data_IF_270334262271
#
_entry.id   IF_270334262271
#
_cell.length_a   1.000
_cell.length_b   1.000
_cell.length_c   1.000
_cell.angle_alpha   90.00
_cell.angle_beta   90.00
_cell.angle_gamma   90.00
#
_symmetry.space_group_name_H-M   'P 1'
#
loop_
_entity.id
_entity.type
_entity.pdbx_description
1 polymer ?
#
# COMPACT_ATOMS: atom_id res chain seq x y z
N UNK A 1 -24.16 -4.90 0.90
CA UNK A 1 -23.54 -3.85 -0.06
C UNK A 1 -22.14 -4.23 0.00
N UNK A 2 -21.70 -4.46 -0.65
CA UNK A 2 -20.14 -4.39 -1.06
C UNK A 2 -19.64 -3.01 -1.33
N UNK A 3 -18.97 -2.65 0.14
CA UNK A 3 -17.87 -1.39 0.00
C UNK A 3 -17.22 -0.82 -0.77
N UNK A 4 -17.55 0.23 -1.38
CA UNK A 4 -16.94 0.84 -2.58
C UNK A 4 -15.59 0.55 -2.79
N UNK A 5 -14.73 0.90 -1.38
CA UNK A 5 -13.35 0.54 -1.36
C UNK A 5 -12.67 -0.56 -1.46
N UNK A 6 -13.33 -1.66 -1.20
CA UNK A 6 -13.39 -3.17 -1.19
C UNK A 6 -13.53 -3.63 -3.03
N UNK A 7 -14.38 -3.41 -3.76
CA UNK A 7 -14.65 -3.19 -5.11
C UNK A 7 -13.23 -2.73 -5.94
N UNK A 8 -12.83 -1.35 -4.88
CA UNK A 8 -11.82 -0.56 -6.36
C UNK A 8 -10.08 -1.66 -5.85
N UNK A 9 -10.07 -2.13 -4.61
CA UNK A 9 -9.08 -2.75 -4.25
C UNK A 9 -9.60 -4.47 -5.23
N UNK A 10 -10.17 -5.02 -5.33
CA UNK A 10 -10.83 -6.68 -6.04
C UNK A 10 -10.31 -6.35 -7.76
N UNK A 11 -10.75 -4.94 -7.88
CA UNK A 11 -10.28 -4.34 -8.97
C UNK A 11 -8.78 -4.71 -9.44
N UNK A 12 -8.30 -3.65 -8.48
CA UNK A 12 -6.82 -3.70 -8.97
C UNK A 12 -5.86 -5.07 -8.75
N UNK A 13 -6.77 -5.49 -8.09
CA UNK A 13 -5.92 -6.64 -7.86
C UNK A 13 -5.88 -7.79 -8.98
N UNK A 14 -7.39 -7.81 -9.69
CA UNK A 14 -7.53 -8.35 -10.85
C UNK A 14 -7.05 -7.78 -11.76
N UNK A 15 -6.59 -7.00 -12.27
CA UNK A 15 -5.71 -6.22 -12.72
C UNK A 15 -4.26 -7.03 -12.92
N UNK A 16 -3.89 -6.42 -11.55
CA UNK A 16 -2.43 -7.15 -11.30
C UNK A 16 -2.18 -8.41 -11.55
N UNK A 17 -2.78 -9.15 -11.59
CA UNK A 17 -2.77 -10.33 -11.60
C UNK A 17 -2.72 -11.03 -12.91
N UNK A 18 -3.99 -10.74 -14.30
CA UNK A 18 -3.40 -10.30 -15.65
C UNK A 18 -2.38 -9.80 -15.83
N UNK A 19 -1.06 -10.46 -15.59
CA UNK A 19 0.07 -10.46 -16.50
C UNK A 19 0.33 -9.32 -17.57
N UNK A 20 -0.23 -9.26 -18.89
CA UNK A 20 -0.78 -9.40 -19.87
C UNK A 20 -0.80 -7.73 -20.30
N UNK A 21 -1.17 -6.91 -18.89
CA UNK A 21 -0.54 -5.32 -18.68
C UNK A 21 0.58 -4.54 -18.11
N UNK A 22 1.61 -5.20 -19.16
CA UNK A 22 3.14 -4.48 -18.82
C UNK A 22 3.40 -3.40 -17.80
N UNK A 23 2.37 -2.51 -17.96
CA UNK A 23 2.62 -1.38 -18.03
C UNK A 23 2.86 -0.67 -16.48
N UNK A 24 2.49 -1.51 -15.71
CA UNK A 24 3.06 -0.82 -13.71
C UNK A 24 3.44 -2.19 -13.17
N UNK A 25 4.77 -1.61 -12.31
CA UNK A 25 5.19 -1.73 -11.31
C UNK A 25 4.92 -2.51 -10.33
N UNK A 26 4.27 -3.40 -9.64
CA UNK A 26 3.71 -3.26 -8.61
C UNK A 26 5.07 -3.67 -7.14
N UNK A 27 4.20 -3.16 -5.87
CA UNK A 27 5.24 -3.33 -4.83
C UNK A 27 4.07 -3.82 -3.72
N UNK A 28 4.46 -4.43 -2.84
CA UNK A 28 3.68 -5.36 -1.47
C UNK A 28 4.68 -5.08 -0.46
N UNK A 29 4.32 -4.41 0.07
CA UNK A 29 5.11 -4.13 1.96
C UNK A 29 4.68 -4.63 3.15
N UNK A 30 5.28 -6.01 3.51
CA UNK A 30 4.55 -6.38 4.99
C UNK A 30 5.08 -5.78 5.89
N UNK A 31 4.74 -4.77 7.19
CA UNK A 31 5.06 -3.84 8.43
C UNK A 31 4.33 -4.65 9.37
N UNK A 32 5.36 -4.92 11.02
CA UNK A 32 4.73 -4.88 11.57
C UNK A 32 5.40 -4.30 12.97
N UNK A 33 5.02 -3.42 13.39
CA UNK A 33 4.71 -2.72 14.89
C UNK A 33 5.02 -3.35 16.07
N UNK A 34 5.34 -3.28 17.11
CA UNK A 34 4.63 -3.00 18.47
C UNK A 34 3.80 -2.04 18.92
N UNK A 35 2.40 -2.40 18.72
CA UNK A 35 1.10 -1.76 18.90
C UNK A 35 1.18 -0.46 19.55
N UNK A 36 1.64 -0.63 20.83
CA UNK A 36 2.04 0.36 21.78
C UNK A 36 3.08 1.48 21.56
N UNK A 37 4.35 1.24 21.26
CA UNK A 37 5.02 2.09 20.53
C UNK A 37 4.64 2.27 19.18
N UNK A 38 3.65 2.32 18.31
CA UNK A 38 3.39 2.91 17.19
C UNK A 38 2.45 3.62 17.72
N UNK A 39 1.39 3.87 18.60
CA UNK A 39 0.45 4.46 19.02
C UNK A 39 1.28 5.72 20.11
N UNK A 40 2.22 5.19 20.71
CA UNK A 40 3.30 6.51 21.15
C UNK A 40 3.42 7.90 20.23
N UNK A 41 3.93 7.25 18.83
CA UNK A 41 4.59 8.23 18.27
C UNK A 41 3.52 8.39 16.83
N UNK A 42 2.36 7.51 17.01
CA UNK A 42 1.43 8.30 16.19
C UNK A 42 0.44 8.49 16.33
N UNK A 43 -0.95 9.16 16.16
CA UNK A 43 -2.25 9.30 16.63
C UNK A 43 -2.93 8.29 15.83
N UNK A 44 -2.84 8.07 14.92
CA UNK A 44 -3.21 6.79 13.45
C UNK A 44 -2.52 6.04 12.40
N UNK A 45 -3.23 5.34 12.04
CA UNK A 45 -2.37 4.61 11.02
C UNK A 45 -2.26 5.40 9.48
N UNK A 46 -3.82 6.06 9.53
CA UNK A 46 -4.03 7.09 8.59
C UNK A 46 -2.93 8.20 8.85
N UNK A 47 -2.88 8.72 10.20
CA UNK A 47 -1.74 10.24 10.57
C UNK A 47 -0.65 10.09 9.67
N UNK A 48 0.07 8.33 10.18
CA UNK A 48 1.42 8.23 10.11
C UNK A 48 1.46 8.04 8.26
N UNK A 49 0.54 6.89 7.67
CA UNK A 49 0.49 6.90 6.36
C UNK A 49 0.69 8.17 5.66
N UNK A 50 -0.07 9.42 6.19
CA UNK A 50 0.16 11.16 5.42
C UNK A 50 1.48 11.25 5.98
N UNK A 51 1.92 11.11 7.21
CA UNK A 51 3.42 11.66 7.58
C UNK A 51 4.48 11.38 6.69
N UNK A 52 4.05 9.36 5.88
CA UNK A 52 5.26 8.71 4.92
C UNK A 52 4.80 9.48 3.60
N UNK A 53 3.75 9.95 3.11
CA UNK A 53 3.64 9.87 2.05
C UNK A 53 3.49 11.82 1.40
N UNK A 54 3.39 12.32 2.65
CA UNK A 54 3.51 14.14 2.44
C UNK A 54 4.64 14.64 2.87
N UNK A 55 5.46 14.19 3.70
CA UNK A 55 6.69 14.69 4.87
C UNK A 55 7.65 15.58 4.07
N UNK A 56 8.53 16.80 4.08
CA UNK A 56 9.33 16.77 3.25
C UNK A 56 10.95 16.09 3.81
N UNK A 57 10.83 14.89 4.69
CA UNK A 57 11.86 14.54 5.02
C UNK A 57 12.46 14.05 3.43
N UNK A 58 14.00 14.28 3.54
CA UNK A 58 14.63 13.88 2.30
C UNK A 58 15.35 12.64 2.66
N UNK A 59 15.40 11.51 1.83
CA UNK A 59 15.69 10.28 1.58
C UNK A 59 16.76 10.36 0.26
N UNK A 60 17.82 9.99 0.09
CA UNK A 60 18.60 10.09 -0.99
C UNK A 60 18.80 11.12 -2.07
N UNK A 61 17.97 12.23 -1.30
CA UNK A 61 18.02 14.03 -1.96
C UNK A 61 16.90 13.70 -2.56
N UNK A 62 16.10 13.44 -2.17
CA UNK A 62 14.78 13.19 -3.11
C UNK A 62 13.64 13.41 -1.26
N UNK A 63 12.61 13.77 -1.39
CA UNK A 63 11.61 14.27 -0.26
C UNK A 63 10.41 13.37 -0.68
N UNK A 64 10.10 12.67 0.65
CA UNK A 64 9.36 11.95 0.56
C UNK A 64 7.86 12.00 -0.59
N UNK A 65 7.17 13.60 -0.43
CA UNK A 65 5.99 13.86 -0.83
C UNK A 65 6.52 13.72 -2.79
N UNK A 66 7.68 14.01 -3.11
CA UNK A 66 8.36 13.53 -4.81
C UNK A 66 8.04 12.34 -5.41
N UNK A 67 9.24 11.30 -3.92
CA UNK A 67 9.03 9.77 -4.39
C UNK A 67 8.06 9.41 -4.19
N UNK A 68 6.91 9.35 -3.20
CA UNK A 68 5.45 8.96 -3.87
C UNK A 68 4.47 9.29 -4.66
N UNK A 69 4.62 10.86 -5.28
CA UNK A 69 4.17 11.32 -6.91
C UNK A 69 4.43 10.24 -7.58
N UNK A 70 5.53 9.20 -7.62
CA UNK A 70 5.77 8.58 -8.14
C UNK A 70 4.53 7.21 -8.57
N UNK A 71 3.99 6.84 -7.26
CA UNK A 71 3.32 5.69 -7.14
C UNK A 71 1.63 6.69 -8.02
N UNK A 72 1.23 5.34 -8.57
CA UNK A 72 -0.01 5.93 -9.29
C UNK A 72 -1.46 5.46 -8.81
N UNK A 73 -1.04 4.17 -8.02
CA UNK A 73 -3.00 3.60 -7.46
C UNK A 73 -2.20 2.62 -6.27
N UNK A 74 -2.73 2.51 -5.29
CA UNK A 74 -2.41 1.69 -4.17
C UNK A 74 -3.78 1.79 -2.95
N UNK A 75 -3.62 1.08 -1.96
CA UNK A 75 -4.12 0.54 -1.24
C UNK A 75 -3.09 0.33 0.38
N UNK A 76 -3.81 0.34 1.23
CA UNK A 76 -3.62 0.01 2.83
C UNK A 76 -4.15 -0.70 3.15
N UNK A 77 -3.93 -2.15 4.37
CA UNK A 77 -4.73 -2.47 4.77
C UNK A 77 -4.07 -2.14 6.53
N UNK A 78 -4.31 -2.26 7.31
CA UNK A 78 -4.04 -3.02 8.61
C UNK A 78 -5.19 -3.80 9.63
N UNK A 79 -4.50 -4.21 10.71
CA UNK A 79 -4.47 -5.23 11.33
C UNK A 79 -4.12 -4.37 12.76
N UNK A 80 -4.89 -4.77 13.97
CA UNK A 80 -4.45 -4.25 14.75
C UNK A 80 -4.68 -4.49 16.22
N UNK A 81 -4.19 -5.22 17.21
CA UNK A 81 -4.22 -6.32 18.43
C UNK A 81 -3.67 -5.39 19.76
N UNK A 82 -4.00 -5.59 20.60
CA UNK A 82 -3.21 -4.91 21.96
C UNK A 82 -0.92 -5.00 21.81
N UNK A 83 -0.95 -5.95 21.19
CA UNK A 83 0.45 -6.62 20.85
C UNK A 83 1.25 -6.10 19.93
N UNK A 84 0.17 -6.57 18.40
CA UNK A 84 0.95 -6.55 17.17
C UNK A 84 0.21 -5.77 15.96
N UNK A 85 1.13 -4.48 15.75
CA UNK A 85 0.33 -3.75 14.52
C UNK A 85 0.78 -4.19 13.29
N UNK A 86 -0.40 -5.01 12.43
CA UNK A 86 0.23 -5.31 11.01
C UNK A 86 -0.02 -4.24 9.85
N UNK A 87 0.63 -4.11 9.06
CA UNK A 87 0.79 -2.88 8.13
C UNK A 87 0.42 -3.57 6.99
N UNK A 88 0.06 -4.01 5.64
CA UNK A 88 0.10 -4.33 4.56
C UNK A 88 -0.39 -2.97 3.07
N UNK A 89 0.83 -2.91 3.08
CA UNK A 89 0.79 -1.91 1.80
C UNK A 89 1.01 -2.09 0.22
N UNK A 90 0.20 -2.14 -0.65
CA UNK A 90 -0.10 -2.73 -1.78
C UNK A 90 0.17 -0.94 -3.13
N UNK A 91 1.40 -1.06 -3.80
CA UNK A 91 0.79 -0.25 -5.05
C UNK A 91 1.62 -0.18 -6.20
N UNK A 92 0.82 0.55 -7.55
CA UNK A 92 1.50 0.46 -8.63
C UNK A 92 2.21 1.50 -9.16
N UNK A 93 3.28 1.38 -9.70
CA UNK A 93 4.44 2.55 -9.77
C UNK A 93 4.62 2.46 -11.97
N UNK A 94 4.99 3.35 -12.47
CA UNK A 94 5.16 3.70 -13.55
C UNK A 94 6.65 2.96 -13.48
N UNK A 95 7.84 2.98 -12.64
CA UNK A 95 9.03 2.53 -12.36
C UNK A 95 9.53 1.83 -11.10
N UNK A 96 10.06 0.49 -10.73
CA UNK A 96 10.08 0.38 -10.65
C UNK A 96 10.81 0.87 -9.41
N UNK A 97 10.31 1.19 -7.71
CA UNK A 97 11.01 1.79 -6.62
C UNK A 97 11.82 1.25 -6.02
N UNK A 98 13.13 1.96 -5.69
CA UNK A 98 14.44 0.84 -4.70
C UNK A 98 14.06 0.77 -3.42
N UNK A 99 13.79 -0.74 -3.15
CA UNK A 99 13.66 -1.35 -2.01
C UNK A 99 14.44 -0.66 -0.71
N UNK A 100 15.50 -0.52 -0.47
CA UNK A 100 16.30 0.31 0.31
C UNK A 100 15.95 1.95 0.39
N UNK A 101 15.34 2.68 -0.41
CA UNK A 101 14.68 3.75 -0.22
C UNK A 101 13.65 4.11 0.10
N UNK A 102 12.57 3.19 0.24
CA UNK A 102 11.23 3.05 0.89
C UNK A 102 11.36 2.35 2.09
N UNK A 103 12.61 1.37 2.51
CA UNK A 103 12.23 0.79 3.81
C UNK A 103 13.42 2.16 4.26
N UNK A 104 14.08 2.91 4.15
CA UNK A 104 15.16 3.93 4.88
C UNK A 104 13.62 5.20 5.38
N UNK A 105 12.46 5.59 4.06
CA UNK A 105 12.23 6.06 4.71
C UNK A 105 10.94 5.90 5.35
N UNK A 106 10.44 4.46 5.19
CA UNK A 106 9.56 4.56 6.54
C UNK A 106 10.01 4.10 7.94
N UNK A 107 11.47 3.70 7.98
CA UNK A 107 12.15 4.23 9.48
C UNK A 107 12.38 5.14 9.66
N UNK A 108 12.46 6.21 9.16
CA UNK A 108 12.52 7.43 9.64
C UNK A 108 11.01 8.13 10.16
N UNK A 109 10.06 7.62 9.90
CA UNK A 109 9.10 8.42 10.42
C UNK A 109 8.58 7.84 11.93
N UNK A 110 8.78 6.94 12.42
CA UNK A 110 9.08 6.14 13.80
C UNK A 110 7.47 5.87 13.92
N UNK A 111 7.67 4.91 15.16
CA UNK A 111 8.80 4.11 15.74
C UNK A 111 9.47 2.75 14.49
N UNK A 112 10.52 2.34 15.03
CA UNK A 112 10.79 1.51 13.81
C UNK A 112 10.20 0.11 13.95
N UNK A 113 10.10 -0.21 12.46
CA UNK A 113 9.22 -1.78 12.54
C UNK A 113 10.10 -3.12 13.21
N UNK A 114 9.48 -3.82 14.03
CA UNK A 114 9.93 -4.89 14.79
C UNK A 114 10.05 -6.04 13.56
N UNK A 115 9.26 -6.07 12.49
CA UNK A 115 9.76 -6.49 11.20
C UNK A 115 9.08 -6.11 9.92
N UNK A 116 9.64 -6.32 8.52
CA UNK A 116 9.21 -5.33 7.64
C UNK A 116 9.75 -6.55 6.47
N UNK A 117 8.77 -6.87 5.39
CA UNK A 117 9.22 -8.05 3.74
C UNK A 117 8.66 -6.93 3.20
N UNK A 118 9.48 -7.04 2.01
CA UNK A 118 8.95 -6.49 0.79
C UNK A 118 9.14 -6.82 -0.65
N UNK A 119 8.02 -7.31 -1.24
CA UNK A 119 7.85 -8.04 -2.13
C UNK A 119 7.53 -6.79 -3.68
N UNK A 120 8.24 -7.46 -5.13
CA UNK A 120 8.21 -6.81 -6.18
C UNK A 120 8.08 -7.25 -7.09
N UNK A 121 6.87 -7.38 -7.46
CA UNK A 121 5.79 -8.48 -8.61
C UNK A 121 5.72 -9.80 -8.35
N UNK A 122 6.12 -9.51 -6.53
CA UNK A 122 6.01 -10.91 -6.17
C UNK A 122 4.32 -11.24 -5.38
N UNK A 123 3.44 -11.92 -6.68
CA UNK A 123 2.11 -12.27 -6.57
C UNK A 123 2.11 -13.58 -5.46
N UNK A 124 2.60 -13.81 -5.13
CA UNK A 124 3.00 -15.42 -4.25
C UNK A 124 2.90 -14.81 -2.57
N UNK A 125 3.88 -13.26 -2.19
CA UNK A 125 3.56 -12.39 -1.34
C UNK A 125 1.85 -11.89 -1.05
N UNK A 126 1.61 -10.99 -1.96
CA UNK A 126 -0.10 -11.03 -2.33
C UNK A 126 -1.17 -11.93 -1.85
N UNK A 127 -1.01 -13.33 -2.26
CA UNK A 127 -2.16 -14.23 -2.06
C UNK A 127 -2.03 -14.57 -0.90
N UNK A 128 -0.51 -14.43 -0.13
CA UNK A 128 -0.68 -15.18 1.18
C UNK A 128 -1.69 -14.00 1.97
N UNK A 129 -1.81 -13.14 1.85
CA UNK A 129 -2.63 -11.90 2.32
C UNK A 129 -3.83 -11.73 1.95
N UNK A 130 -4.41 -12.22 0.72
CA UNK A 130 -5.74 -12.51 0.55
C UNK A 130 -6.95 -12.33 0.99
N UNK A 131 -6.91 -13.15 1.66
CA UNK A 131 -7.84 -13.93 2.57
C UNK A 131 -8.32 -12.72 3.52
N UNK A 132 -7.02 -12.88 4.28
CA UNK A 132 -7.68 -11.67 5.18
C UNK A 132 -7.22 -10.32 4.72
N UNK A 133 -7.41 -9.98 3.79
CA UNK A 133 -7.52 -8.28 2.64
C UNK A 133 -8.91 -8.09 3.22
N UNK A 134 -9.87 -9.00 2.91
CA UNK A 134 -11.22 -8.61 2.85
C UNK A 134 -12.03 -9.13 4.17
N UNK A 135 -11.43 -9.27 5.29
CA UNK A 135 -12.14 -9.36 6.63
C UNK A 135 -12.57 -8.23 7.34
N UNK A 136 -13.52 -7.97 7.84
CA UNK A 136 -14.42 -7.22 8.17
C UNK A 136 -13.68 -6.43 9.54
N UNK A 137 -12.67 -6.95 9.98
CA UNK A 137 -11.96 -6.79 11.33
C UNK A 137 -11.47 -5.85 11.22
N UNK A 138 -10.87 -5.20 9.93
CA UNK A 138 -9.43 -4.33 9.41
C UNK A 138 -9.81 -3.27 8.77
N UNK A 139 -9.04 -2.10 8.73
CA UNK A 139 -9.76 -1.04 7.53
C UNK A 139 -8.43 -1.37 6.84
N UNK A 140 -9.31 -1.35 5.18
CA UNK A 140 -8.52 -0.70 4.41
C UNK A 140 -8.81 0.33 3.59
N UNK A 141 -7.35 1.31 3.07
CA UNK A 141 -7.42 2.65 2.91
C UNK A 141 -7.01 2.66 1.19
N UNK A 142 -7.72 3.22 0.29
CA UNK A 142 -7.01 3.94 -0.99
C UNK A 142 -6.43 4.84 -1.25
N UNK A 143 -5.41 5.02 -2.11
CA UNK A 143 -4.97 6.32 -2.50
C UNK A 143 -3.98 6.40 -3.79
N UNK A 144 -3.67 7.34 -3.98
CA UNK A 144 -3.33 7.50 -5.48
C UNK A 144 -4.70 7.77 -6.12
N UNK A 145 -4.53 7.57 -7.95
CA UNK A 145 -5.26 7.87 -8.76
C UNK A 145 -7.07 6.79 -8.57
N UNK A 146 -6.67 5.99 -7.91
CA UNK A 146 -8.07 4.86 -7.47
C UNK A 146 -8.96 5.53 -6.61
N UNK A 147 -8.26 6.29 -5.33
CA UNK A 147 -9.25 7.30 -4.82
C UNK A 147 -10.43 8.10 -5.35
N UNK A 148 -9.93 8.56 -6.63
CA UNK A 148 -10.91 9.60 -7.65
C UNK A 148 -12.22 8.95 -8.38
N UNK A 149 -11.28 7.86 -9.07
CA UNK A 149 -11.58 7.26 -10.41
C UNK A 149 -13.05 5.91 -10.15
N UNK A 150 -14.14 6.19 -10.81
CA UNK A 150 -14.97 5.28 -10.83
C UNK A 150 -14.65 3.66 -10.87
N UNK A 151 -15.46 3.13 -10.28
CA UNK A 151 -14.90 1.61 -10.88
C UNK A 151 -15.23 1.20 -12.09
N UNK A 152 -16.23 1.77 -13.14
CA UNK A 152 -16.75 1.75 -14.75
C UNK A 152 -15.38 1.99 -15.13
N UNK A 153 -14.70 2.98 -15.12
CA UNK A 153 -13.10 3.27 -16.00
C UNK A 153 -12.07 2.42 -15.63
N UNK A 154 -12.00 1.62 -14.69
CA UNK A 154 -11.23 0.35 -14.37
C UNK A 154 -11.72 -0.82 -15.12
N UNK A 155 -12.73 -1.11 -15.06
CA UNK A 155 -13.64 -2.55 -15.72
C UNK A 155 -13.42 -2.19 -17.26
N UNK A 156 -13.41 -1.00 -17.47
CA UNK A 156 -13.20 -0.82 -19.24
C UNK A 156 -11.94 -1.06 -19.53
N UNK A 157 -11.29 -0.89 -18.59
CA UNK A 157 -9.84 -1.31 -19.39
C UNK A 157 -9.36 -2.63 -19.42
N UNK A 158 -10.11 -3.22 -18.35
CA UNK A 158 -9.77 -4.76 -18.21
C UNK A 158 -10.63 -5.25 -19.24
N UNK A 159 -11.69 -4.68 -19.90
CA UNK A 159 -12.74 -5.77 -20.99
C UNK A 159 -12.03 -5.07 -22.65
N UNK A 160 -11.19 -4.11 -22.68
CA UNK A 160 -11.03 -3.47 -23.73
C UNK A 160 -9.41 -4.27 -24.15
N UNK A 161 -8.62 -5.23 -23.39
CA UNK A 161 -7.83 -6.24 -23.56
C UNK A 161 -8.30 -7.25 -23.84
N UNK A 162 -9.52 -7.91 -24.21
CA UNK A 162 -9.77 -9.29 -23.78
C UNK A 162 -10.20 -9.77 -25.30
#
# INVERSE_FOLDING_TARGET
>A
MTNKTTDKVRVMLERMKKKDDLTSNYTIISIEYHTADFFKKNISVSKWFQKLTNSKSKTGGTMNREWFKKIENGFYKYECDNEVLKLLIVFESKLELNRVDLITRIRKIKPLPKYYEVGVQDWGMLEKHFNDLFESSSGIEVFGNIKKENISTFTNIINSNG
#
